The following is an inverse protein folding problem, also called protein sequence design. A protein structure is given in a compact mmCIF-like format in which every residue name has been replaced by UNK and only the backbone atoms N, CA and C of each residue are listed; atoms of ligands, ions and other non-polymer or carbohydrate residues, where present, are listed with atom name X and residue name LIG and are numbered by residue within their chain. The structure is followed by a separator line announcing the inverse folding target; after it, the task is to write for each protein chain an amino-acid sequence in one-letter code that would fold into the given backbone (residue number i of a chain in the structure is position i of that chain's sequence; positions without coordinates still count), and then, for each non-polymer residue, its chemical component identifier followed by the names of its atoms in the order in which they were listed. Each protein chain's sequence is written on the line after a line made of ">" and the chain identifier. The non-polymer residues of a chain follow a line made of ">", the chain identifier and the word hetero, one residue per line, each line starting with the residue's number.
data_IF_461381276324
#
_entry.id   IF_461381276324
#
_cell.length_a   1.000
_cell.length_b   1.000
_cell.length_c   1.000
_cell.angle_alpha   90.00
_cell.angle_beta   90.00
_cell.angle_gamma   90.00
#
_symmetry.space_group_name_H-M   'P 1'
#
loop_
_entity.id
_entity.type
_entity.pdbx_description
1 polymer ?
#
# COMPACT_ATOMS: atom_id res chain seq x y z
N UNK A 1 6.01 7.25 16.03
CA UNK A 1 6.75 5.95 15.14
C UNK A 1 8.46 6.49 14.94
N UNK A 2 9.01 8.04 14.97
CA UNK A 2 10.33 8.32 14.80
C UNK A 2 11.20 7.44 15.41
N UNK A 3 11.00 6.72 17.41
CA UNK A 3 11.66 6.42 18.11
C UNK A 3 12.01 4.96 17.69
N UNK A 4 11.18 4.70 16.82
CA UNK A 4 11.11 2.90 16.54
C UNK A 4 11.94 2.65 15.33
N UNK A 5 11.62 3.86 14.52
CA UNK A 5 12.72 3.59 13.11
C UNK A 5 14.14 4.00 13.09
N UNK A 6 14.26 5.34 14.17
CA UNK A 6 15.60 5.64 14.75
C UNK A 6 16.74 4.26 15.21
N UNK A 7 15.76 3.68 16.02
CA UNK A 7 16.28 2.25 16.97
C UNK A 7 16.57 0.92 15.95
N UNK A 8 15.26 0.84 14.91
CA UNK A 8 15.58 -0.30 14.03
C UNK A 8 17.09 0.19 13.11
N UNK A 9 16.78 1.00 12.74
CA UNK A 9 18.29 1.96 12.07
C UNK A 9 19.65 1.43 12.56
N UNK A 10 19.56 2.16 14.09
CA UNK A 10 20.88 1.98 15.10
C UNK A 10 21.28 0.48 15.32
N UNK A 11 20.18 -0.27 15.32
CA UNK A 11 20.70 -1.67 16.19
C UNK A 11 20.52 -2.76 14.94
N UNK A 12 20.26 -2.50 13.71
CA UNK A 12 20.72 -3.61 12.97
C UNK A 12 19.20 -4.43 12.28
N UNK A 13 18.09 -3.51 12.71
CA UNK A 13 16.64 -4.15 12.28
C UNK A 13 16.52 -4.02 10.86
N UNK A 14 16.44 -2.65 10.36
CA UNK A 14 16.37 -2.37 8.78
C UNK A 14 16.67 -0.95 8.49
N UNK A 15 17.28 -1.23 7.30
CA UNK A 15 18.03 0.08 6.12
C UNK A 15 17.21 0.50 5.18
N UNK A 16 17.17 1.75 5.19
CA UNK A 16 16.29 2.57 3.66
C UNK A 16 17.69 1.46 2.62
N UNK A 17 16.67 0.72 1.45
CA UNK A 17 17.20 -0.35 0.95
C UNK A 17 18.32 1.08 -0.18
N UNK A 18 19.37 1.13 -1.09
CA UNK A 18 20.39 1.69 -1.52
C UNK A 18 20.49 3.20 -0.68
N UNK A 19 20.91 3.40 0.54
CA UNK A 19 20.51 4.52 1.02
C UNK A 19 21.95 5.34 0.69
N UNK A 20 23.14 4.57 0.07
CA UNK A 20 23.97 5.49 -0.30
C UNK A 20 24.30 5.99 -1.53
N UNK A 21 22.83 5.65 -2.45
CA UNK A 21 22.54 6.10 -3.37
C UNK A 21 21.18 7.24 -3.41
N UNK A 22 20.50 7.59 -2.34
CA UNK A 22 19.40 8.31 -2.15
C UNK A 22 17.87 7.58 -1.69
N UNK A 23 18.22 5.64 -1.50
CA UNK A 23 17.54 5.22 -1.47
C UNK A 23 16.08 5.28 -2.61
N UNK A 24 15.39 4.08 -1.87
CA UNK A 24 14.44 3.70 -3.24
C UNK A 24 12.93 3.35 -1.92
N UNK A 25 12.13 4.51 -2.14
CA UNK A 25 10.81 4.88 -1.44
C UNK A 25 10.49 3.20 -1.70
N UNK A 26 9.52 2.94 -0.57
CA UNK A 26 9.03 1.16 -0.23
C UNK A 26 9.67 0.54 -0.38
N UNK A 27 11.20 0.51 -0.35
CA UNK A 27 12.30 -0.64 -0.11
C UNK A 27 12.90 -0.66 0.77
N UNK A 28 13.50 -1.72 1.67
CA UNK A 28 14.47 -1.87 3.15
C UNK A 28 15.15 -3.29 2.91
N UNK A 29 16.09 -3.18 3.72
CA UNK A 29 16.73 -4.19 3.45
C UNK A 29 17.08 -4.60 4.93
N UNK A 30 16.92 -5.99 5.69
CA UNK A 30 16.79 -6.42 6.97
C UNK A 30 18.36 -6.56 7.28
N UNK A 31 18.67 -5.76 8.00
CA UNK A 31 20.64 -5.62 9.32
C UNK A 31 20.02 -7.28 9.82
N UNK A 32 21.24 -7.18 10.71
CA UNK A 32 21.49 -8.78 10.71
C UNK A 32 20.68 -9.15 12.15
N UNK A 33 20.27 -8.41 13.13
CA UNK A 33 19.40 -8.48 14.20
C UNK A 33 17.20 -8.68 13.62
N UNK A 34 17.35 -8.12 12.04
CA UNK A 34 16.39 -7.95 11.58
C UNK A 34 16.11 -9.54 10.39
N UNK A 35 16.87 -9.89 9.92
CA UNK A 35 17.17 -11.40 9.26
C UNK A 35 16.67 -12.31 10.21
N UNK A 36 17.69 -12.48 11.59
CA UNK A 36 17.54 -13.47 12.21
C UNK A 36 15.92 -13.49 13.12
N UNK A 37 15.48 -11.96 13.62
CA UNK A 37 14.17 -11.51 13.95
C UNK A 37 13.46 -12.27 12.73
N UNK A 38 13.02 -11.98 12.08
CA UNK A 38 12.39 -12.28 10.05
C UNK A 38 12.73 -13.71 10.58
N UNK A 39 13.42 -14.61 10.10
CA UNK A 39 13.88 -15.78 9.82
C UNK A 39 12.98 -16.79 11.65
N UNK A 40 13.23 -16.47 12.67
CA UNK A 40 12.80 -16.76 13.86
C UNK A 40 10.79 -16.54 13.78
N UNK A 41 10.32 -15.27 13.33
CA UNK A 41 8.73 -15.36 12.94
C UNK A 41 8.60 -15.94 12.08
N UNK A 42 9.14 -16.30 10.84
CA UNK A 42 8.79 -17.20 10.27
C UNK A 42 8.72 -18.63 10.06
N UNK A 43 9.85 -18.88 11.14
CA UNK A 43 9.66 -20.43 11.61
C UNK A 43 8.82 -20.72 12.21
N UNK A 44 8.32 -19.86 13.49
CA UNK A 44 7.19 -19.84 14.54
C UNK A 44 6.40 -20.28 14.06
N UNK A 45 6.02 -19.06 12.74
CA UNK A 45 4.93 -19.62 11.70
C UNK A 45 4.43 -20.59 11.75
N UNK A 46 5.35 -20.94 11.03
CA UNK A 46 6.08 -22.35 9.91
C UNK A 46 5.00 -23.23 10.79
N UNK A 47 6.11 -23.55 11.94
CA UNK A 47 6.06 -24.66 12.63
C UNK A 47 4.57 -24.61 13.20
N UNK A 48 3.63 -23.38 13.93
CA UNK A 48 2.61 -23.53 14.28
C UNK A 48 1.55 -23.94 13.52
N UNK A 49 1.61 -23.69 12.13
CA UNK A 49 0.10 -23.53 11.13
C UNK A 49 0.62 -24.82 10.54
N UNK A 50 1.99 -25.55 9.98
CA UNK A 50 1.97 -26.15 9.51
C UNK A 50 2.69 -27.60 9.73
N UNK A 51 3.78 -27.01 10.37
CA UNK A 51 4.59 -28.87 10.78
C UNK A 51 4.21 -29.12 12.04
N UNK A 52 3.83 -28.16 13.04
CA UNK A 52 2.79 -29.07 14.12
C UNK A 52 1.49 -28.70 14.28
N UNK A 53 1.21 -28.79 13.24
CA UNK A 53 -0.35 -28.69 12.83
C UNK A 53 -0.95 -30.27 13.10
N UNK A 54 -1.99 -29.76 14.20
CA UNK A 54 -2.76 -31.32 14.83
C UNK A 54 -3.61 -31.68 13.75
N UNK A 55 -3.49 -32.79 12.74
CA UNK A 55 -4.40 -32.98 11.53
C UNK A 55 -5.84 -34.15 12.65
N UNK A 56 -5.36 -34.69 14.08
CA UNK A 56 -6.44 -35.14 14.57
C UNK A 56 -7.36 -34.17 15.63
N UNK A 57 -7.19 -32.62 15.99
CA UNK A 57 -7.57 -32.05 16.39
C UNK A 57 -8.45 -30.83 15.64
N UNK A 58 -9.63 -30.73 16.18
CA UNK A 58 -10.53 -29.69 15.28
C UNK A 58 -10.19 -28.55 16.16
N UNK A 59 -9.19 -27.40 15.47
CA UNK A 59 -9.84 -25.59 16.07
C UNK A 59 -10.69 -25.21 16.29
N UNK A 60 -10.49 -23.84 17.14
CA UNK A 60 -11.48 -23.61 17.90
C UNK A 60 -12.12 -22.25 16.10
N UNK A 61 -12.99 -22.66 15.99
CA UNK A 61 -13.74 -22.41 14.94
C UNK A 61 -14.01 -22.53 13.47
N UNK A 62 -13.12 -23.87 13.97
CA UNK A 62 -13.04 -25.05 12.34
C UNK A 62 -14.23 -25.41 12.16
N UNK A 63 -15.01 -25.79 11.13
CA UNK A 63 -15.81 -26.82 11.26
C UNK A 63 -15.62 -28.63 11.46
N UNK A 64 -14.17 -28.81 10.83
CA UNK A 64 -13.80 -30.02 10.94
C UNK A 64 -12.58 -30.17 11.21
N UNK A 65 -11.72 -31.19 11.30
CA UNK A 65 -10.14 -31.40 11.86
C UNK A 65 -9.55 -30.86 10.16
N UNK A 66 -8.65 -30.62 9.89
CA UNK A 66 -7.99 -30.70 8.22
C UNK A 66 -6.41 -30.89 8.49
N UNK A 67 -5.99 -31.31 7.13
CA UNK A 67 -4.76 -31.60 7.04
C UNK A 67 -3.77 -29.90 6.62
N UNK A 68 -2.48 -29.73 6.44
CA UNK A 68 -1.72 -28.93 6.15
C UNK A 68 -0.64 -29.45 5.32
N UNK A 69 -0.57 -28.40 4.28
CA UNK A 69 0.58 -28.84 3.71
C UNK A 69 1.38 -27.84 2.88
N UNK A 70 3.00 -27.45 2.44
CA UNK A 70 3.72 -26.67 2.23
C UNK A 70 3.58 -26.39 0.60
N UNK A 71 3.88 -25.12 0.17
CA UNK A 71 4.44 -24.65 -0.93
C UNK A 71 4.76 -23.76 -1.29
N UNK A 72 5.84 -23.85 -2.22
CA UNK A 72 6.97 -22.61 -2.75
C UNK A 72 6.69 -22.93 -3.81
N UNK A 73 6.46 -20.97 -4.19
CA UNK A 73 5.88 -20.74 -5.65
C UNK A 73 6.76 -20.30 -6.02
N UNK A 74 6.99 -19.72 -7.15
CA UNK A 74 7.57 -18.49 -8.13
C UNK A 74 7.46 -17.16 -8.25
N UNK A 75 8.19 -16.00 -7.51
CA UNK A 75 7.44 -14.95 -7.60
C UNK A 75 6.60 -14.70 -9.14
N UNK A 76 7.53 -14.57 -10.19
CA UNK A 76 7.23 -14.47 -11.71
C UNK A 76 6.53 -15.51 -11.94
N UNK A 77 4.98 -15.00 -12.60
CA UNK A 77 4.19 -16.02 -12.76
C UNK A 77 3.40 -15.64 -14.17
N UNK A 78 2.82 -16.19 -14.85
CA UNK A 78 2.24 -16.24 -16.15
C UNK A 78 1.56 -15.28 -16.10
N UNK A 79 1.13 -14.22 -16.99
CA UNK A 79 0.38 -13.09 -17.10
C UNK A 79 -1.55 -13.33 -17.60
N UNK A 80 -1.79 -14.78 -17.74
CA UNK A 80 -2.95 -15.17 -17.63
C UNK A 80 -3.76 -15.25 -16.22
N UNK A 81 -2.51 -15.66 -15.51
CA UNK A 81 -3.00 -16.19 -14.06
C UNK A 81 -3.88 -14.75 -12.99
N UNK A 82 -2.88 -13.52 -13.37
CA UNK A 82 -3.27 -12.36 -13.14
C UNK A 82 -4.44 -11.95 -13.74
N UNK A 83 -5.40 -12.54 -15.27
CA UNK A 83 -5.91 -12.05 -16.05
C UNK A 83 -7.13 -13.03 -15.20
N UNK A 84 -7.41 -14.13 -15.40
CA UNK A 84 -8.34 -14.83 -14.36
C UNK A 84 -8.73 -14.20 -13.07
N UNK A 85 -8.00 -14.22 -12.53
CA UNK A 85 -7.89 -13.88 -10.92
C UNK A 85 -8.25 -12.53 -11.04
N UNK A 86 -8.53 -11.89 -11.80
CA UNK A 86 -9.04 -10.42 -11.92
C UNK A 86 -7.91 -8.92 -11.43
N UNK A 87 -7.17 -9.75 -10.95
CA UNK A 87 -5.69 -8.83 -10.74
C UNK A 87 -5.15 -7.70 -11.88
N UNK A 88 -5.28 -8.45 -13.03
CA UNK A 88 -5.09 -7.11 -14.22
C UNK A 88 -6.26 -5.96 -14.08
N UNK A 89 -7.49 -6.36 -14.15
CA UNK A 89 -8.32 -5.07 -14.63
C UNK A 89 -8.60 -4.60 -13.25
N UNK A 90 -8.44 -5.23 -12.29
CA UNK A 90 -9.10 -4.80 -10.39
C UNK A 90 -8.27 -4.53 -9.22
N UNK A 91 -7.03 -4.77 -10.36
CA UNK A 91 -6.07 -4.21 -9.01
C UNK A 91 -5.33 -3.04 -9.57
N UNK A 92 -5.97 -1.64 -9.22
CA UNK A 92 -5.38 -0.38 -8.93
C UNK A 92 -6.00 0.51 -8.51
N UNK A 93 -5.23 1.16 -8.35
CA UNK A 93 -6.04 2.07 -7.26
C UNK A 93 -5.83 3.78 -8.28
N UNK A 94 -6.56 4.75 -7.42
CA UNK A 94 -7.31 6.28 -8.34
C UNK A 94 -5.85 6.80 -8.28
N UNK A 95 -5.23 7.23 -9.40
CA UNK A 95 -4.29 8.68 -8.70
C UNK A 95 -4.27 9.45 -9.44
N UNK A 96 -4.07 10.80 -8.55
CA UNK A 96 -4.07 11.97 -9.60
C UNK A 96 -2.32 12.95 -9.23
N UNK A 97 -2.38 14.03 -10.07
CA UNK A 97 -0.97 14.40 -10.39
C UNK A 97 -1.57 15.50 -9.86
N UNK A 98 -0.28 16.57 -9.41
CA UNK A 98 -0.09 18.11 -9.47
C UNK A 98 0.52 18.51 -10.57
N UNK A 99 -0.01 19.03 -11.30
CA UNK A 99 0.70 19.68 -12.46
C UNK A 99 1.33 21.31 -12.12
N UNK A 100 1.13 21.44 -11.17
CA UNK A 100 2.38 22.21 -10.20
C UNK A 100 3.24 21.98 -9.64
N UNK A 101 3.55 20.70 -8.57
CA UNK A 101 4.68 20.19 -7.75
C UNK A 101 5.09 19.20 -8.79
N UNK A 102 4.43 18.43 -9.89
CA UNK A 102 4.89 17.40 -10.38
C UNK A 102 4.78 16.31 -9.53
N UNK A 103 4.27 16.09 -8.36
CA UNK A 103 4.28 14.99 -7.29
C UNK A 103 2.67 14.24 -7.82
N UNK A 104 2.48 13.01 -7.35
CA UNK A 104 1.98 12.01 -7.30
C UNK A 104 1.09 11.32 -6.61
N UNK A 105 -0.31 11.54 -6.26
CA UNK A 105 -1.02 11.21 -5.04
C UNK A 105 -1.92 9.93 -5.11
N UNK A 106 -2.12 9.19 -4.40
CA UNK A 106 -3.13 8.16 -3.82
C UNK A 106 -4.48 8.81 -4.07
N UNK A 107 -5.44 8.73 -4.71
CA UNK A 107 -6.84 10.00 -4.56
C UNK A 107 -7.08 9.78 -3.15
N UNK A 108 -7.27 8.92 -2.87
CA UNK A 108 -8.20 8.57 -1.19
C UNK A 108 -7.17 8.67 -0.14
N UNK A 109 -5.88 8.61 -0.41
CA UNK A 109 -5.15 9.01 0.52
C UNK A 109 -5.03 10.45 0.79
N UNK A 110 -5.26 11.35 -0.16
CA UNK A 110 -5.17 13.14 -0.04
C UNK A 110 -6.72 13.22 0.48
N UNK A 111 -6.60 13.83 2.23
CA UNK A 111 -7.22 14.22 3.10
C UNK A 111 -7.51 15.54 2.69
N UNK A 112 -8.48 16.16 3.70
CA UNK A 112 -8.22 17.81 3.71
C UNK A 112 -10.03 18.29 3.79
N UNK A 113 -10.18 19.32 4.15
CA UNK A 113 -11.22 19.96 4.54
C UNK A 113 -11.64 21.54 4.32
N UNK A 114 -12.83 21.61 4.42
CA UNK A 114 -13.35 23.54 3.51
C UNK A 114 -12.72 24.20 4.69
N UNK A 115 -12.36 24.90 4.34
CA UNK A 115 -11.69 26.58 4.82
C UNK A 115 -12.49 27.80 3.97
N UNK A 116 -12.53 28.59 4.69
CA UNK A 116 -13.41 29.85 3.96
C UNK A 116 -12.47 31.31 4.88
N UNK A 117 -12.54 32.46 3.63
CA UNK A 117 -11.96 33.64 4.20
C UNK A 117 -12.53 34.57 3.19
N UNK A 118 -13.07 35.82 3.49
CA UNK A 118 -13.31 36.40 2.78
C UNK A 118 -13.95 36.52 1.71
N UNK A 119 -15.05 35.52 1.74
CA UNK A 119 -16.30 35.28 0.68
C UNK A 119 -14.84 34.01 -0.30
N UNK A 120 -13.92 33.56 -0.19
CA UNK A 120 -13.20 32.62 -0.97
C UNK A 120 -13.53 31.24 -0.10
N UNK A 121 -14.05 30.67 -0.70
CA UNK A 121 -13.91 29.03 -0.05
C UNK A 121 -13.13 27.71 -0.59
N UNK A 122 -12.09 27.45 -0.47
CA UNK A 122 -11.39 26.35 -0.64
C UNK A 122 -11.43 24.69 0.09
N UNK A 123 -10.70 23.98 -0.64
CA UNK A 123 -10.45 22.85 -0.32
C UNK A 123 -9.35 22.55 0.19
N UNK A 124 -8.71 22.46 1.00
CA UNK A 124 -6.85 22.36 1.58
C UNK A 124 -6.63 21.09 2.05
N UNK A 125 -5.84 20.41 1.19
CA UNK A 125 -5.50 19.21 1.00
C UNK A 125 -4.54 18.76 1.90
N UNK A 126 -3.99 17.67 2.53
CA UNK A 126 -3.12 17.52 2.96
C UNK A 126 -2.86 15.78 3.01
N UNK A 127 -1.19 15.31 3.28
CA UNK A 127 -1.09 13.98 3.29
C UNK A 127 -0.43 13.50 4.79
N UNK A 128 -0.95 14.13 5.09
CA UNK A 128 0.34 14.09 6.57
C UNK A 128 -1.38 12.92 7.41
N UNK A 129 -0.68 12.66 8.46
CA UNK A 129 -0.79 11.39 9.32
C UNK A 129 -2.22 12.38 10.49
N UNK A 130 -3.00 11.13 10.25
CA UNK A 130 -4.46 12.03 11.64
C UNK A 130 -3.70 12.75 12.57
N UNK A 131 -2.96 12.29 13.21
CA UNK A 131 -2.21 13.33 14.70
C UNK A 131 -1.80 14.91 14.17
N UNK A 132 -1.66 14.98 13.21
CA UNK A 132 -0.83 16.14 12.41
C UNK A 132 -2.01 17.00 11.62
N UNK A 133 -2.73 16.34 10.94
CA UNK A 133 -3.38 16.97 9.36
C UNK A 133 -4.26 17.85 10.15
N UNK A 134 -4.47 18.44 11.25
CA UNK A 134 -5.79 19.77 11.65
C UNK A 134 -3.94 20.84 11.78
N UNK A 135 -3.01 20.58 11.73
CA UNK A 135 -1.70 21.73 12.41
C UNK A 135 -1.14 21.75 10.61
N UNK A 136 -1.29 20.45 9.67
CA UNK A 136 -0.63 20.65 8.60
C UNK A 136 -2.16 21.52 7.39
N UNK A 137 -2.85 21.61 7.80
CA UNK A 137 -3.99 22.12 6.83
C UNK A 137 -4.25 23.18 7.13
N UNK A 138 -4.13 24.16 8.56
CA UNK A 138 -4.52 25.12 9.41
C UNK A 138 -2.76 25.93 8.47
N UNK A 139 -1.91 25.20 8.89
CA UNK A 139 -0.61 26.29 8.25
C UNK A 139 -0.56 26.42 6.50
N UNK A 140 -1.05 25.15 5.85
CA UNK A 140 -1.31 26.00 4.33
C UNK A 140 -2.65 26.78 3.95
N UNK A 141 -3.79 26.68 4.73
CA UNK A 141 -4.78 27.58 4.87
C UNK A 141 -3.96 29.24 4.91
N UNK A 142 -3.16 29.49 6.05
CA UNK A 142 -3.06 30.65 6.22
C UNK A 142 -2.03 31.20 5.18
N UNK A 143 -1.42 30.08 4.72
CA UNK A 143 -0.01 30.56 3.64
C UNK A 143 -1.16 30.83 2.39
N UNK A 144 -1.95 30.00 1.69
CA UNK A 144 -2.88 30.50 0.76
C UNK A 144 -3.59 31.75 1.02
N UNK A 145 -4.41 31.96 2.16
CA UNK A 145 -5.46 33.44 2.11
C UNK A 145 -4.21 34.56 2.97
N UNK A 146 -2.63 34.29 3.23
CA UNK A 146 -1.80 35.31 3.58
C UNK A 146 -2.08 35.78 5.00
N UNK A 147 -2.86 34.70 5.62
CA UNK A 147 -3.28 35.12 7.27
C UNK A 147 -1.80 34.86 7.86
N UNK A 148 -1.85 35.92 8.91
CA UNK A 148 -0.71 35.49 9.69
C UNK A 148 -1.20 34.79 11.07
N UNK A 149 -0.15 34.16 11.86
CA UNK A 149 -0.80 33.34 12.32
C UNK A 149 -1.31 33.78 13.60
N UNK A 150 -1.40 35.28 14.03
CA UNK A 150 -2.34 35.73 15.53
C UNK A 150 -3.81 36.00 15.00
N UNK A 151 -3.96 35.87 13.51
CA UNK A 151 -5.40 35.95 12.62
C UNK A 151 -5.80 34.27 12.50
N UNK A 152 -5.00 33.19 12.88
CA UNK A 152 -5.59 32.15 12.88
C UNK A 152 -7.04 31.77 12.33
N UNK A 153 -7.53 31.88 13.41
CA UNK A 153 -8.75 32.26 14.13
C UNK A 153 -9.92 32.62 12.90
N UNK A 154 -9.63 33.42 12.32
CA UNK A 154 -10.63 34.04 11.33
C UNK A 154 -10.56 33.34 10.24
N UNK A 155 -10.14 32.35 9.96
CA UNK A 155 -10.19 31.16 8.72
C UNK A 155 -11.31 30.09 9.85
N UNK A 156 -12.31 30.16 8.93
CA UNK A 156 -13.66 29.82 9.28
C UNK A 156 -13.77 28.03 8.26
N UNK A 157 -13.79 27.04 9.32
CA UNK A 157 -13.52 25.59 8.71
C UNK A 157 -15.19 25.15 8.69
N UNK A 158 -15.23 24.75 7.22
CA UNK A 158 -16.84 24.46 6.89
C UNK A 158 -17.19 22.67 6.43
N UNK A 159 -16.07 22.27 7.02
CA UNK A 159 -16.30 20.35 7.26
C UNK A 159 -15.37 19.53 8.30
N UNK A 160 -15.79 18.91 8.00
CA UNK A 160 -14.41 17.98 9.46
C UNK A 160 -13.90 17.16 7.87
N UNK A 161 -12.86 16.30 8.26
CA UNK A 161 -12.06 16.04 7.17
C UNK A 161 -12.55 15.14 6.19
N UNK A 162 -12.06 14.96 5.07
CA UNK A 162 -12.92 13.93 4.03
C UNK A 162 -11.12 13.51 3.30
N UNK A 163 -11.91 12.60 2.36
CA UNK A 163 -10.67 12.54 0.68
C UNK A 163 -11.45 12.99 -0.01
N UNK A 164 -10.40 12.93 -1.33
CA UNK A 164 -10.75 13.80 -2.56
C UNK A 164 -12.15 13.23 -3.38
N UNK A 165 -11.74 11.73 -3.32
CA UNK A 165 -13.16 10.96 -3.86
C UNK A 165 -14.88 11.28 -3.32
N UNK A 166 -14.50 11.96 -2.09
CA UNK A 166 -15.53 12.68 -1.50
C UNK A 166 -16.43 14.17 -1.65
N UNK A 167 -15.27 14.71 -2.59
CA UNK A 167 -15.82 16.44 -3.15
C UNK A 167 -16.03 16.19 -4.27
N UNK A 168 -16.72 17.21 -4.94
CA UNK A 168 -17.52 17.34 -6.36
C UNK A 168 -16.58 17.78 -7.21
N UNK A 169 -16.05 18.89 -6.84
CA UNK A 169 -15.17 19.81 -7.62
C UNK A 169 -13.36 20.33 -7.33
N UNK A 170 -12.66 19.17 -7.63
CA UNK A 170 -11.31 19.43 -7.43
C UNK A 170 -10.59 20.38 -8.18
N UNK A 171 -11.49 21.44 -8.62
CA UNK A 171 -11.09 22.87 -9.36
C UNK A 171 -11.01 23.98 -8.11
N UNK A 172 -11.63 23.57 -7.22
CA UNK A 172 -11.55 24.51 -5.54
C UNK A 172 -10.20 23.64 -5.07
N UNK A 173 -9.70 22.27 -5.24
CA UNK A 173 -8.42 21.95 -4.37
C UNK A 173 -7.13 22.49 -4.34
N UNK A 174 -6.83 23.13 -3.01
CA UNK A 174 -5.49 23.07 -3.18
C UNK A 174 -4.51 21.92 -2.97
N UNK A 175 -3.87 21.58 -3.86
CA UNK A 175 -3.42 20.26 -3.99
C UNK A 175 -1.96 20.10 -3.02
N UNK A 176 -1.35 18.77 -2.52
CA UNK A 176 -0.56 18.76 -1.28
C UNK A 176 0.89 19.91 -1.36
N UNK A 177 1.36 20.20 -2.76
CA UNK A 177 2.47 20.75 -2.91
C UNK A 177 2.05 21.95 -3.39
N UNK A 178 0.89 22.10 -3.90
CA UNK A 178 1.10 23.59 -4.71
C UNK A 178 0.58 24.71 -4.13
N UNK A 179 0.92 25.72 -4.51
CA UNK A 179 -0.06 27.07 -4.15
C UNK A 179 -0.77 28.01 -5.09
N UNK A 180 -1.56 27.05 -5.96
CA UNK A 180 -2.60 27.72 -6.63
C UNK A 180 -3.68 26.36 -6.57
N UNK A 181 -5.03 26.66 -6.92
CA UNK A 181 -6.07 26.06 -6.99
C UNK A 181 -6.03 25.02 -8.63
N UNK A 182 -6.97 24.37 -8.84
CA UNK A 182 -7.11 23.29 -9.61
C UNK A 182 -5.93 22.61 -10.11
N UNK A 183 -5.28 22.53 -9.70
CA UNK A 183 -3.55 21.64 -10.00
C UNK A 183 -3.31 20.47 -10.27
N UNK A 184 -4.77 19.79 -9.18
CA UNK A 184 -4.72 18.33 -9.06
C UNK A 184 -5.40 17.72 -10.71
N UNK A 185 -4.79 16.87 -11.23
CA UNK A 185 -5.45 16.37 -12.67
C UNK A 185 -6.63 15.40 -12.16
N UNK A 186 -6.99 14.72 -13.38
CA UNK A 186 -8.32 13.83 -12.97
C UNK A 186 -8.05 12.51 -12.74
N UNK A 187 -8.70 12.06 -11.45
CA UNK A 187 -8.16 10.58 -11.08
C UNK A 187 -8.16 9.58 -12.18
N UNK A 188 -7.05 8.74 -12.34
CA UNK A 188 -6.56 7.62 -13.48
C UNK A 188 -6.42 6.56 -12.78
N UNK A 189 -6.93 5.44 -13.44
CA UNK A 189 -6.33 4.07 -12.64
C UNK A 189 -4.99 3.62 -12.75
N UNK A 190 -4.14 3.41 -11.66
CA UNK A 190 -3.46 2.97 -12.03
C UNK A 190 -2.94 1.07 -11.24
N UNK A 191 -2.19 0.29 -12.05
CA UNK A 191 -2.09 -0.90 -11.78
C UNK A 191 -1.02 -0.97 -10.73
N UNK A 192 -1.43 -1.79 -9.61
CA UNK A 192 -0.14 -1.59 -8.61
C UNK A 192 0.77 -2.76 -8.92
N UNK A 193 0.61 -3.46 -10.14
CA UNK A 193 1.28 -4.81 -9.99
C UNK A 193 2.88 -4.21 -10.74
N UNK A 194 3.96 -4.69 -10.53
CA UNK A 194 4.81 -4.42 -11.50
C UNK A 194 5.33 -5.41 -12.64
N UNK A 195 5.16 -5.03 -13.65
CA UNK A 195 5.26 -5.42 -14.87
C UNK A 195 6.94 -5.49 -15.27
N UNK A 196 7.33 -6.60 -15.92
CA UNK A 196 8.33 -7.16 -15.98
C UNK A 196 8.39 -8.06 -17.04
N UNK A 197 9.72 -8.42 -17.80
CA UNK A 197 9.58 -9.25 -19.23
C UNK A 197 9.98 -9.85 -19.47
N UNK A 198 9.94 -11.13 -19.79
CA UNK A 198 11.05 -12.77 -19.49
C UNK A 198 11.50 -12.82 -21.00
N UNK A 199 12.87 -13.38 -20.59
CA UNK A 199 13.50 -13.18 -22.04
C UNK A 199 14.24 -12.09 -22.80
N UNK A 200 14.82 -12.19 -24.25
CA UNK A 200 15.67 -11.15 -24.57
C UNK A 200 15.47 -9.90 -24.99
N UNK A 201 13.91 -10.38 -25.02
CA UNK A 201 12.88 -9.27 -26.46
C UNK A 201 11.89 -8.71 -25.25
N UNK A 202 12.47 -7.06 -24.69
CA UNK A 202 11.53 -6.71 -23.90
C UNK A 202 9.97 -6.06 -24.98
N UNK A 203 9.49 -7.17 -25.90
CA UNK A 203 7.94 -6.98 -26.26
C UNK A 203 6.65 -7.77 -24.99
N UNK A 204 5.48 -7.20 -25.99
CA UNK A 204 3.87 -7.72 -25.07
C UNK A 204 3.99 -9.17 -25.04
N UNK A 205 4.67 -9.61 -25.92
CA UNK A 205 4.58 -11.51 -25.91
C UNK A 205 5.42 -11.86 -24.82
N UNK A 206 6.28 -10.93 -24.20
CA UNK A 206 7.36 -11.49 -23.25
C UNK A 206 6.69 -11.17 -21.55
N UNK A 207 5.71 -10.15 -21.64
CA UNK A 207 5.44 -9.57 -20.70
C UNK A 207 5.00 -10.61 -19.54
N UNK A 208 5.63 -10.13 -18.08
CA UNK A 208 5.21 -10.90 -17.03
C UNK A 208 5.43 -9.70 -15.76
N UNK A 209 4.96 -10.60 -14.22
CA UNK A 209 4.29 -9.80 -13.69
C UNK A 209 5.04 -9.92 -11.94
N UNK A 210 5.33 -9.50 -11.42
CA UNK A 210 6.02 -9.87 -9.73
C UNK A 210 4.24 -10.14 -9.24
N UNK A 211 4.24 -11.16 -8.56
CA UNK A 211 2.87 -11.46 -7.87
C UNK A 211 2.25 -10.32 -6.80
N UNK A 212 1.63 -9.70 -6.99
CA UNK A 212 0.98 -9.00 -6.06
C UNK A 212 0.45 -9.57 -4.70
N UNK A 213 0.28 -10.74 -4.44
CA UNK A 213 0.23 -12.01 -3.30
C UNK A 213 0.61 -13.44 -3.67
N UNK A 214 0.67 -14.42 -3.12
CA UNK A 214 1.09 -15.86 -2.37
C UNK A 214 -0.01 -16.57 -2.93
N UNK A 215 -1.11 -16.28 -2.97
CA UNK A 215 -2.83 -17.02 -3.38
C UNK A 215 -2.53 -17.86 -4.52
N UNK A 216 -2.21 -17.48 -6.36
CA UNK A 216 -2.29 -17.72 -6.92
C UNK A 216 -1.62 -19.06 -7.56
N UNK A 217 -0.44 -19.14 -6.54
CA UNK A 217 0.37 -20.31 -6.46
C UNK A 217 0.42 -21.40 -6.02
N UNK A 218 -0.48 -21.09 -4.96
CA UNK A 218 -1.49 -22.26 -4.30
C UNK A 218 -2.73 -23.06 -5.15
N UNK A 219 -3.75 -21.63 -5.90
CA UNK A 219 -4.59 -22.19 -6.74
C UNK A 219 -4.00 -22.89 -8.02
N UNK A 220 -2.86 -22.61 -8.49
CA UNK A 220 -2.92 -23.03 -9.91
C UNK A 220 -2.11 -24.45 -9.42
N UNK A 221 -1.74 -24.77 -8.63
CA UNK A 221 -1.30 -26.04 -7.86
C UNK A 221 -1.76 -27.14 -7.31
N UNK A 222 -3.67 -26.68 -6.93
CA UNK A 222 -3.92 -27.39 -6.33
C UNK A 222 -3.99 -28.62 -7.00
N UNK A 223 -4.49 -29.36 -8.34
CA UNK A 223 -4.13 -30.00 -8.32
C UNK A 223 -3.09 -31.19 -8.55
N UNK A 224 -1.69 -30.38 -8.50
CA UNK A 224 -0.54 -31.25 -8.39
C UNK A 224 -0.58 -31.66 -6.63
N UNK A 225 -0.94 -30.61 -6.16
CA UNK A 225 -0.64 -31.05 -4.22
C UNK A 225 -1.56 -32.22 -4.24
N UNK A 226 -2.81 -32.20 -4.57
CA UNK A 226 -3.66 -33.08 -4.46
C UNK A 226 -3.72 -34.62 -5.06
N UNK A 227 -2.95 -34.66 -5.89
CA UNK A 227 -2.42 -35.59 -6.40
C UNK A 227 -1.60 -36.28 -6.06
N UNK A 228 -0.64 -35.49 -6.02
CA UNK A 228 1.12 -36.22 -5.14
C UNK A 228 1.13 -35.82 -3.71
N UNK A 229 0.12 -35.64 -2.92
CA UNK A 229 0.08 -35.34 -1.33
C UNK A 229 -1.53 -36.72 -1.02
N UNK A 230 -1.33 -37.64 -0.59
CA UNK A 230 -2.56 -37.96 -0.17
C UNK A 230 -3.73 -37.61 1.36
N UNK A 231 -3.45 -36.37 1.03
CA UNK A 231 -4.66 -34.77 1.53
C UNK A 231 -5.98 -35.66 1.36
N UNK A 232 -7.06 -35.45 2.31
CA UNK A 232 -8.44 -35.17 2.06
C UNK A 232 -9.14 -34.36 3.00
N UNK A 233 -10.18 -33.80 1.97
CA UNK A 233 -10.60 -32.14 2.08
C UNK A 233 -11.35 -32.64 3.53
N UNK A 234 -11.35 -31.87 4.25
CA UNK A 234 -10.86 -30.40 3.71
C UNK A 234 -9.78 -30.33 4.59
N UNK A 235 -8.35 -29.71 3.49
CA UNK A 235 -6.69 -29.38 3.83
C UNK A 235 -6.64 -28.02 3.58
N UNK A 236 -5.51 -27.48 3.91
CA UNK A 236 -4.99 -26.05 3.59
C UNK A 236 -3.30 -26.60 3.37
N UNK A 237 -2.88 -25.42 2.44
CA UNK A 237 -1.79 -25.13 1.75
C UNK A 237 -1.05 -23.80 1.85
N UNK A 238 -0.10 -24.04 2.93
CA UNK A 238 0.63 -22.75 3.24
C UNK A 238 2.03 -22.39 2.49
#
# INVERSE_FOLDING_TARGET
>A
MSEIVSLCKRRGFLFQSSEIYGGLNGFWDYGPLGVDLKKNVKETWWQDMVSSHNELKTPQGAPTSYAMTGLDCTIIMHPQVWKCSGHYDLFHDHMVDCRESKRRYRFDQVRGRWAEYRDEKIFVTTVAEVEVEEEATLQRAMKYFKVRAKNSDQIDWKSDFTSLPNIDDLSQALGPDAKSLGTLTEPREFNLMFKTFVGALSGEEGAAYLRPETAQGIFVNFKNVVDSTRVRIPFGIA
#
